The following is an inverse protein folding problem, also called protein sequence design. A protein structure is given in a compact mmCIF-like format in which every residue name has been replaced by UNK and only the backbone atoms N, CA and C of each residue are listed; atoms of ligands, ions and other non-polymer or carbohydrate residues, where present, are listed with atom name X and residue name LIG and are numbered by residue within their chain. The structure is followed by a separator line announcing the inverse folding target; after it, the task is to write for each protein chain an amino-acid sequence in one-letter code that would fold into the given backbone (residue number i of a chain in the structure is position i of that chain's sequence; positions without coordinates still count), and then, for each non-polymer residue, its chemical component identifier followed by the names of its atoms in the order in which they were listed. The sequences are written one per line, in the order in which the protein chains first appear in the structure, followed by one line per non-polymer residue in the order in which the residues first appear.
data_IF_788317670005
#
_entry.id   IF_788317670005
#
_cell.length_a   1.000
_cell.length_b   1.000
_cell.length_c   1.000
_cell.angle_alpha   90.00
_cell.angle_beta   90.00
_cell.angle_gamma   90.00
#
_symmetry.space_group_name_H-M   'P 1'
#
loop_
_entity.id
_entity.type
_entity.pdbx_description
1 polymer ?
#
# COMPACT_ATOMS: atom_id res chain seq x y z
N UNK A 1 -19.77 -9.62 -3.25
CA UNK A 1 -18.20 -9.00 -3.00
C UNK A 1 -18.04 -7.92 -2.34
N UNK A 2 -18.64 -6.93 -2.73
CA UNK A 2 -18.67 -5.21 -2.74
C UNK A 2 -19.15 -5.30 -1.27
N UNK A 3 -20.05 -5.48 -0.91
CA UNK A 3 -20.61 -5.27 0.65
C UNK A 3 -19.22 -5.13 1.56
N UNK A 4 -18.73 -6.77 1.35
CA UNK A 4 -17.35 -7.02 2.47
C UNK A 4 -16.18 -6.04 2.12
N UNK A 5 -15.89 -5.79 1.08
CA UNK A 5 -14.90 -4.74 1.15
C UNK A 5 -15.25 -3.23 1.10
N UNK A 6 -16.22 -3.12 0.95
CA UNK A 6 -17.07 -1.53 1.36
C UNK A 6 -17.10 -1.25 3.04
N UNK A 7 -17.51 -2.81 3.77
CA UNK A 7 -17.18 -2.82 5.12
C UNK A 7 -15.62 -2.38 5.81
N UNK A 8 -14.83 -3.02 4.75
CA UNK A 8 -13.29 -3.27 5.39
C UNK A 8 -12.88 -1.15 4.76
N UNK A 9 -13.15 -1.16 3.66
CA UNK A 9 -12.95 0.61 3.55
C UNK A 9 -13.84 1.30 4.39
N UNK A 10 -14.56 1.11 4.71
CA UNK A 10 -15.06 2.04 6.07
C UNK A 10 -14.21 1.82 7.15
N UNK A 11 -13.97 0.63 7.27
CA UNK A 11 -13.22 0.57 8.98
C UNK A 11 -11.46 1.27 8.43
N UNK A 12 -10.92 1.17 7.79
CA UNK A 12 -9.43 1.27 7.44
C UNK A 12 -9.70 2.95 7.14
N UNK A 13 -10.94 3.84 7.16
CA UNK A 13 -11.43 5.47 6.66
C UNK A 13 -11.36 5.64 8.28
N UNK A 14 -12.16 5.02 8.99
CA UNK A 14 -12.39 5.21 10.64
C UNK A 14 -11.04 5.23 11.42
N UNK A 15 -10.07 3.84 11.28
CA UNK A 15 -8.69 3.80 11.69
C UNK A 15 -7.84 5.06 11.04
N UNK A 16 -7.90 5.04 9.77
CA UNK A 16 -6.92 6.38 9.96
C UNK A 16 -7.49 7.71 10.03
N UNK A 17 -8.28 7.81 10.78
CA UNK A 17 -9.03 8.94 11.16
C UNK A 17 -9.07 9.23 12.68
N UNK A 18 -8.54 7.61 13.78
CA UNK A 18 -7.69 7.85 14.63
C UNK A 18 -6.52 8.29 15.24
N UNK A 19 -5.41 8.03 14.05
CA UNK A 19 -4.40 8.15 13.46
C UNK A 19 -3.13 9.26 12.81
N UNK A 20 -4.33 9.74 11.95
CA UNK A 20 -3.62 11.02 11.35
C UNK A 20 -4.76 12.12 11.08
N UNK A 21 -4.03 12.93 10.62
CA UNK A 21 -4.63 14.15 10.17
C UNK A 21 -5.13 14.69 8.59
N UNK A 22 -6.05 15.51 8.60
CA UNK A 22 -6.08 15.72 7.50
C UNK A 22 -6.99 14.73 6.20
N UNK A 23 -7.57 13.52 6.98
CA UNK A 23 -7.91 12.37 6.13
C UNK A 23 -8.84 13.06 4.98
N UNK A 24 -8.49 12.70 3.55
CA UNK A 24 -9.47 12.69 2.74
C UNK A 24 -9.37 11.34 1.73
N UNK A 25 -10.59 11.17 1.52
CA UNK A 25 -10.40 9.49 0.66
C UNK A 25 -11.43 9.53 -0.58
N UNK A 26 -10.86 8.44 -1.34
CA UNK A 26 -12.43 8.37 -2.35
C UNK A 26 -12.03 6.80 -2.61
N UNK A 27 -13.33 6.30 -2.99
CA UNK A 27 -13.26 5.16 -3.57
C UNK A 27 -14.04 4.95 -4.90
N UNK A 28 -13.51 4.29 -5.87
CA UNK A 28 -13.92 4.41 -7.21
C UNK A 28 -14.36 3.12 -7.49
N UNK A 29 -16.01 2.76 -7.40
CA UNK A 29 -16.27 1.36 -7.47
C UNK A 29 -16.93 1.00 -9.04
N UNK A 30 -16.35 -0.05 -9.62
CA UNK A 30 -17.22 -0.61 -10.96
C UNK A 30 -17.09 -1.86 -11.25
N UNK A 31 -17.89 -2.87 -11.82
CA UNK A 31 -18.03 -4.20 -11.71
C UNK A 31 -16.50 -4.94 -12.18
N UNK A 32 -15.68 -4.57 -11.87
CA UNK A 32 -14.14 -5.46 -12.22
C UNK A 32 -13.52 -5.02 -11.53
N UNK A 33 -13.66 -3.45 -10.59
CA UNK A 33 -12.84 -3.46 -8.76
C UNK A 33 -13.53 -2.40 -8.51
N UNK A 34 -12.78 -2.87 -7.39
CA UNK A 34 -13.14 -1.49 -6.52
C UNK A 34 -11.55 -1.21 -5.79
N UNK A 35 -11.74 0.24 -5.57
CA UNK A 35 -10.26 0.89 -5.30
C UNK A 35 -10.62 1.84 -4.25
N UNK A 36 -9.68 1.93 -2.66
CA UNK A 36 -9.44 2.94 -2.18
C UNK A 36 -8.96 3.86 -2.16
N UNK A 37 -8.57 4.99 -2.20
CA UNK A 37 -7.35 6.24 -2.37
C UNK A 37 -7.39 7.01 -1.24
N UNK A 38 -6.54 6.98 -0.08
CA UNK A 38 -6.52 7.62 0.89
C UNK A 38 -5.43 8.94 1.21
N UNK A 39 -5.49 9.76 1.50
CA UNK A 39 -4.40 10.73 1.85
C UNK A 39 -4.29 11.03 3.04
N UNK A 40 -3.25 11.26 3.79
CA UNK A 40 -3.35 11.95 5.15
C UNK A 40 -2.08 12.71 5.63
N UNK A 41 -1.84 13.52 6.88
CA UNK A 41 -0.74 13.82 7.45
C UNK A 41 -0.83 12.79 8.76
N UNK A 42 0.57 13.04 8.97
CA UNK A 42 0.99 12.06 10.43
C UNK A 42 2.36 12.94 10.62
N UNK A 43 2.34 13.39 11.56
CA UNK A 43 3.63 14.53 11.99
C UNK A 43 3.73 15.71 10.79
N UNK A 44 4.76 15.26 10.51
CA UNK A 44 5.71 15.73 9.35
C UNK A 44 5.73 14.92 7.89
N UNK A 45 4.81 14.11 7.91
CA UNK A 45 4.74 13.12 6.59
C UNK A 45 3.56 13.32 6.39
N UNK A 46 3.42 13.29 4.69
CA UNK A 46 2.32 12.64 4.05
C UNK A 46 2.20 11.02 3.96
N UNK A 47 0.68 10.50 4.45
CA UNK A 47 0.95 9.36 3.81
C UNK A 47 -0.54 9.23 2.94
N UNK A 48 0.04 8.31 1.94
CA UNK A 48 -0.72 8.15 0.90
C UNK A 48 -0.87 6.76 1.08
N UNK A 49 -2.52 5.99 0.86
CA UNK A 49 -3.04 4.83 1.34
C UNK A 49 -4.09 4.36 0.02
N UNK A 50 -3.28 3.07 -0.50
CA UNK A 50 -4.26 2.32 -2.23
C UNK A 50 -4.60 1.30 -1.65
N UNK A 51 -6.05 0.79 -2.06
CA UNK A 51 -6.21 -0.75 -1.83
C UNK A 51 -6.98 -0.37 -2.70
N UNK A 52 -6.76 -1.80 -3.55
CA UNK A 52 -7.32 -2.26 -4.94
C UNK A 52 -7.66 -3.79 -4.53
N UNK A 53 -8.76 -3.98 -4.49
CA UNK A 53 -9.74 -5.35 -5.16
C UNK A 53 -10.04 -5.55 -6.44
N UNK A 54 -9.84 -6.55 -7.07
CA UNK A 54 -10.28 -6.92 -8.09
C UNK A 54 -11.12 -8.37 -8.45
N UNK A 55 -11.43 -8.75 -9.63
CA UNK A 55 -11.50 -10.26 -9.30
C UNK A 55 -10.94 -11.54 -9.18
N UNK A 56 -9.55 -11.22 -8.98
CA UNK A 56 -8.35 -12.35 -8.69
C UNK A 56 -7.27 -11.39 -7.39
N UNK A 57 -7.36 -10.27 -7.44
CA UNK A 57 -5.82 -9.99 -6.90
C UNK A 57 -6.12 -8.57 -5.72
N UNK A 58 -5.59 -8.46 -4.96
CA UNK A 58 -5.49 -7.87 -3.83
C UNK A 58 -4.30 -7.12 -4.25
N UNK A 59 -4.15 -5.90 -4.37
CA UNK A 59 -3.19 -4.78 -4.44
C UNK A 59 -3.23 -3.63 -3.12
N UNK A 60 -2.35 -3.75 -2.60
CA UNK A 60 -1.94 -2.34 -1.67
C UNK A 60 -0.49 -1.49 -1.78
N UNK A 61 -0.91 -0.11 -1.74
CA UNK A 61 0.08 0.85 -1.51
C UNK A 61 -0.08 1.58 -0.43
N UNK A 62 1.10 1.70 0.47
CA UNK A 62 1.18 2.26 1.62
C UNK A 62 2.35 3.04 1.85
N UNK A 63 2.43 4.60 1.81
CA UNK A 63 3.63 5.19 1.65
C UNK A 63 3.82 6.31 2.26
N UNK A 64 4.94 6.80 2.92
CA UNK A 64 5.12 7.53 3.61
C UNK A 64 6.22 8.29 3.14
N UNK A 65 5.60 10.26 2.98
CA UNK A 65 6.08 11.16 2.03
C UNK A 65 6.78 11.80 3.27
N UNK A 66 8.01 11.97 3.30
CA UNK A 66 8.83 13.80 3.88
C UNK A 66 9.28 14.68 2.56
N UNK A 67 8.78 15.74 2.48
CA UNK A 67 8.83 16.64 1.91
C UNK A 67 9.16 16.26 -0.01
N UNK A 68 7.88 15.35 -0.19
CA UNK A 68 8.12 15.05 -1.49
C UNK A 68 8.62 13.63 -1.60
N UNK A 69 9.75 13.53 -1.07
CA UNK A 69 10.79 12.18 -1.28
C UNK A 69 9.87 10.69 -0.57
N UNK A 70 9.99 9.62 -0.94
CA UNK A 70 9.36 8.62 -0.19
C UNK A 70 10.41 7.53 0.80
N UNK A 71 10.09 7.94 1.72
CA UNK A 71 10.69 7.56 2.90
C UNK A 71 10.52 6.66 2.95
N UNK A 72 9.76 5.23 3.39
CA UNK A 72 9.16 4.13 3.30
C UNK A 72 7.35 4.18 2.02
N UNK A 73 7.75 3.00 1.03
CA UNK A 73 6.79 2.51 0.54
C UNK A 73 6.50 1.31 0.59
N UNK A 74 5.73 0.78 0.93
CA UNK A 74 5.06 -0.73 1.10
C UNK A 74 4.20 -1.12 0.05
N UNK A 75 4.37 -1.79 -0.86
CA UNK A 75 3.52 -2.27 -1.91
C UNK A 75 3.91 -3.69 -2.38
N UNK A 76 2.75 -4.30 -3.32
CA UNK A 76 2.90 -5.93 -3.34
C UNK A 76 2.56 -5.91 -4.72
N UNK A 77 3.04 -4.69 -6.31
CA UNK A 77 2.62 -4.95 -7.32
C UNK A 77 3.96 -5.87 -7.85
N UNK A 78 3.83 -6.36 -9.21
CA UNK A 78 4.57 -7.22 -10.21
C UNK A 78 5.81 -6.27 -10.23
N UNK A 79 6.29 -5.60 -9.55
CA UNK A 79 8.17 -4.52 -9.62
C UNK A 79 8.85 -5.71 -9.62
N UNK A 80 9.51 -5.39 -11.20
CA UNK A 80 10.62 -6.56 -11.76
C UNK A 80 11.90 -6.78 -10.75
N UNK A 81 12.17 -5.72 -10.24
CA UNK A 81 13.07 -5.73 -9.14
C UNK A 81 12.52 -6.27 -7.98
N UNK A 82 11.36 -6.43 -7.48
CA UNK A 82 11.06 -7.58 -6.39
C UNK A 82 11.49 -8.79 -6.62
N UNK A 83 10.34 -9.24 -7.91
CA UNK A 83 10.54 -10.54 -8.75
C UNK A 83 12.07 -10.89 -9.13
N UNK A 84 13.15 -10.07 -9.01
CA UNK A 84 14.56 -10.23 -9.20
C UNK A 84 15.09 -10.95 -7.78
N UNK A 85 14.84 -9.75 -6.90
CA UNK A 85 15.15 -10.34 -5.74
C UNK A 85 14.68 -11.74 -5.12
N UNK A 86 13.39 -12.30 -5.50
CA UNK A 86 12.84 -13.34 -4.82
C UNK A 86 13.54 -14.10 -5.43
N UNK A 87 13.56 -14.36 -6.69
CA UNK A 87 13.83 -15.21 -7.67
C UNK A 87 15.35 -15.64 -8.54
N UNK A 88 15.82 -14.50 -8.26
CA UNK A 88 17.18 -14.42 -8.62
C UNK A 88 17.53 -14.25 -10.03
N UNK A 89 16.08 -13.73 -10.74
CA UNK A 89 16.08 -13.73 -12.04
C UNK A 89 14.82 -12.76 -12.55
N UNK A 90 14.68 -12.57 -13.59
CA UNK A 90 12.97 -12.40 -14.41
C UNK A 90 13.26 -13.09 -15.26
N UNK A 91 11.78 -13.52 -15.46
CA UNK A 91 10.86 -14.81 -16.54
C UNK A 91 10.11 -14.54 -16.54
N UNK A 92 9.19 -14.75 -17.95
CA UNK A 92 8.01 -14.53 -18.08
C UNK A 92 6.99 -15.44 -17.38
N UNK A 93 7.43 -16.33 -16.90
CA UNK A 93 6.98 -17.29 -15.78
C UNK A 93 6.02 -16.64 -14.55
N UNK A 94 6.83 -15.21 -14.12
CA UNK A 94 6.42 -14.43 -12.43
C UNK A 94 5.45 -13.42 -13.62
N UNK A 95 5.32 -13.04 -14.99
CA UNK A 95 4.60 -12.34 -15.29
C UNK A 95 3.46 -12.28 -14.20
N UNK A 96 3.76 -10.90 -14.00
CA UNK A 96 1.92 -9.98 -12.61
C UNK A 96 2.15 -11.16 -11.44
N UNK A 97 2.52 -11.80 -11.17
CA UNK A 97 2.90 -11.85 -9.67
C UNK A 97 3.20 -10.67 -9.26
N UNK A 98 2.27 -10.69 -8.15
CA UNK A 98 2.40 -9.43 -7.35
C UNK A 98 3.54 -10.31 -5.83
N UNK A 99 4.37 -9.35 -5.78
CA UNK A 99 5.50 -9.59 -4.53
C UNK A 99 5.49 -8.75 -4.09
N UNK A 100 5.32 -9.00 -2.13
CA UNK A 100 4.78 -7.75 -0.99
C UNK A 100 6.74 -7.32 -0.80
N UNK A 101 7.23 -5.90 -0.79
CA UNK A 101 7.91 -5.41 -0.89
C UNK A 101 7.78 -3.99 -0.21
N UNK A 102 8.92 -3.45 0.24
CA UNK A 102 9.37 -2.27 0.77
C UNK A 102 10.38 -1.14 0.15
N UNK A 103 10.03 -0.21 -0.29
CA UNK A 103 10.74 0.91 -0.95
C UNK A 103 11.36 1.43 0.14
N UNK A 104 12.68 2.35 0.12
CA UNK A 104 13.26 2.80 0.87
C UNK A 104 14.50 3.83 0.09
N UNK A 105 14.83 5.28 0.77
CA UNK A 105 15.47 5.93 -0.03
C UNK A 105 15.14 6.44 -1.49
N UNK A 106 13.58 6.95 -1.78
CA UNK A 106 13.09 7.42 -3.08
C UNK A 106 13.46 6.34 -3.29
N UNK A 107 12.91 4.79 -3.13
CA UNK A 107 12.61 4.14 -4.07
C UNK A 107 13.83 3.45 -4.99
N UNK A 108 14.81 4.29 -3.86
CA UNK A 108 16.61 3.60 -5.27
C UNK A 108 16.84 1.74 -4.02
N UNK A 109 16.28 1.78 -2.97
CA UNK A 109 16.33 0.60 -2.38
C UNK A 109 15.13 -0.09 -2.15
N UNK A 110 15.36 -1.29 -2.39
CA UNK A 110 13.92 -2.12 -2.28
C UNK A 110 14.12 -3.54 -1.72
N UNK A 111 13.30 -3.32 -0.76
CA UNK A 111 13.59 -5.16 0.32
C UNK A 111 12.48 -6.01 0.15
N UNK A 112 12.39 -7.51 0.28
CA UNK A 112 11.25 -8.48 -0.02
C UNK A 112 10.48 -8.15 1.34
N UNK A 113 9.23 -8.00 1.65
CA UNK A 113 8.63 -8.28 2.95
C UNK A 113 7.36 -9.16 3.16
N UNK A 114 6.76 -9.52 4.43
CA UNK A 114 5.56 -10.02 4.23
C UNK A 114 4.60 -9.57 3.63
N UNK A 115 3.65 -9.74 3.16
CA UNK A 115 2.30 -9.11 3.31
C UNK A 115 2.10 -7.83 4.22
N UNK A 116 1.88 -6.71 3.96
CA UNK A 116 1.22 -5.82 4.90
C UNK A 116 0.46 -5.47 4.62
N UNK A 117 -0.61 -5.38 5.85
CA UNK A 117 -2.08 -5.00 6.05
C UNK A 117 -1.99 -3.50 6.96
N UNK A 118 -3.06 -2.96 6.51
CA UNK A 118 -3.12 -1.73 7.19
C UNK A 118 -3.06 -1.27 8.29
N UNK A 119 -3.16 -1.88 9.69
CA UNK A 119 -2.98 -2.26 11.27
C UNK A 119 -1.60 -1.98 10.90
N UNK A 120 -1.15 -3.33 10.26
CA UNK A 120 0.66 -3.17 9.99
C UNK A 120 1.35 -2.45 10.16
N UNK A 121 0.88 -1.50 8.73
CA UNK A 121 1.62 0.16 8.31
C UNK A 121 1.35 1.15 9.40
N UNK A 122 0.27 1.11 10.28
CA UNK A 122 0.33 2.03 10.95
C UNK A 122 1.17 1.71 12.69
N UNK A 123 0.91 0.36 12.91
CA UNK A 123 1.86 0.04 13.68
C UNK A 123 3.17 0.10 13.39
N UNK A 124 3.79 -0.01 12.60
CA UNK A 124 4.49 0.56 11.74
C UNK A 124 5.59 2.01 11.82
N UNK A 125 4.43 2.86 11.43
CA UNK A 125 4.76 4.03 12.11
C UNK A 125 4.67 4.56 13.41
N UNK A 126 4.12 4.22 14.12
CA UNK A 126 4.48 4.70 15.36
C UNK A 126 5.47 4.03 15.85
N UNK A 127 5.97 3.02 15.87
CA UNK A 127 7.50 2.83 16.15
C UNK A 127 8.66 3.04 15.40
N UNK A 128 8.37 3.85 14.10
CA UNK A 128 9.72 4.40 13.37
C UNK A 128 9.42 5.32 13.07
N UNK A 129 8.43 6.58 13.06
CA UNK A 129 8.61 8.03 13.16
C UNK A 129 7.74 8.58 13.85
#
# INVERSE_FOLDING_TARGET
MDRKIADHFTRLVEFARIYFEAVEYNVDSTPKRIILRLTASYKSYKILVTELYSDQDFQYRYYVLENQFVKAGFDNASDPRAIRLKYGKIGKEYSGELVSHLHLDDKKELVLTEVMSFDGFIAWLLINL
#
